data_IF_708572143451
#
_entry.id   IF_708572143451
#
_cell.length_a   1.000
_cell.length_b   1.000
_cell.length_c   1.000
_cell.angle_alpha   90.00
_cell.angle_beta   90.00
_cell.angle_gamma   90.00
#
_symmetry.space_group_name_H-M   'P 1'
#
loop_
_entity.id
_entity.type
_entity.pdbx_description
1 polymer ?
#
# COMPACT_ATOMS: atom_id res chain seq x y z
N UNK A 1 -3.77 -8.30 15.76
CA UNK A 1 -3.91 -7.38 14.37
C UNK A 1 -3.38 -5.96 15.21
N UNK A 2 -3.01 -5.02 15.50
CA UNK A 2 -2.44 -4.06 15.94
C UNK A 2 -2.70 -2.62 14.65
N UNK A 3 -3.80 -2.06 14.96
CA UNK A 3 -4.19 -0.72 14.45
C UNK A 3 -3.38 0.39 14.87
N UNK A 4 -2.32 1.00 13.65
CA UNK A 4 -1.74 2.30 14.03
C UNK A 4 -2.11 3.19 13.49
N UNK A 5 -2.13 4.29 14.18
CA UNK A 5 -2.61 5.40 13.71
C UNK A 5 -1.51 6.12 12.36
N UNK A 6 -2.14 6.27 11.07
CA UNK A 6 -0.50 7.07 9.98
C UNK A 6 -1.05 8.05 10.17
N UNK A 7 -1.22 8.82 10.84
CA UNK A 7 -1.30 10.42 11.12
C UNK A 7 0.85 10.51 11.63
N UNK A 8 1.10 11.66 11.80
CA UNK A 8 2.55 11.96 11.60
C UNK A 8 2.81 11.94 13.01
N UNK A 9 1.89 12.32 14.05
CA UNK A 9 2.28 12.63 15.55
C UNK A 9 1.80 10.95 15.90
N UNK A 10 0.94 9.86 15.76
CA UNK A 10 0.85 8.62 15.97
C UNK A 10 1.98 8.04 16.04
N UNK A 11 2.39 7.98 14.41
CA UNK A 11 4.39 7.23 14.21
C UNK A 11 5.23 7.32 15.16
N UNK A 12 5.20 8.06 16.39
CA UNK A 12 6.30 7.93 17.27
C UNK A 12 6.28 6.35 18.35
N UNK A 13 4.86 5.66 18.18
CA UNK A 13 4.55 5.18 18.82
C UNK A 13 4.65 3.71 18.45
N UNK A 14 4.83 3.55 17.19
CA UNK A 14 5.22 2.34 16.41
C UNK A 14 6.47 1.25 16.91
N UNK A 15 7.03 2.28 17.74
CA UNK A 15 8.84 1.51 18.12
C UNK A 15 7.89 0.86 18.72
N UNK A 16 7.14 0.37 19.46
CA UNK A 16 6.69 -0.67 21.00
C UNK A 16 6.05 -2.24 19.56
N UNK A 17 6.17 -1.88 18.92
CA UNK A 17 5.50 -2.99 17.85
C UNK A 17 6.01 -3.71 16.87
N UNK A 18 7.40 -3.63 17.02
CA UNK A 18 8.30 -3.70 16.17
C UNK A 18 9.20 -5.39 15.94
N UNK A 19 9.03 -6.07 17.13
CA UNK A 19 9.61 -7.27 17.23
C UNK A 19 8.59 -8.17 16.74
N UNK A 20 9.04 -8.81 16.03
CA UNK A 20 8.24 -10.20 15.44
C UNK A 20 7.22 -10.26 14.84
N UNK A 21 7.28 -9.11 13.87
CA UNK A 21 6.19 -9.15 13.11
C UNK A 21 6.54 -9.78 11.90
N UNK A 22 5.57 -11.09 11.33
CA UNK A 22 5.38 -11.75 10.38
C UNK A 22 5.11 -11.03 8.90
N UNK A 23 4.28 -10.12 9.02
CA UNK A 23 3.18 -9.20 7.64
C UNK A 23 2.84 -7.99 8.18
N UNK A 24 3.08 -6.82 7.62
CA UNK A 24 2.32 -5.20 7.85
C UNK A 24 1.73 -5.35 6.33
N UNK A 25 0.01 -5.02 6.55
CA UNK A 25 -0.65 -4.55 5.98
C UNK A 25 -0.66 -3.17 6.09
N UNK A 26 -0.25 -2.67 5.17
CA UNK A 26 -0.61 -0.66 4.45
C UNK A 26 -1.40 -0.37 4.09
N UNK A 27 -2.15 0.47 4.51
CA UNK A 27 -3.40 1.08 3.10
C UNK A 27 -2.99 2.12 2.74
N UNK A 28 -2.88 2.27 1.61
CA UNK A 28 -2.90 3.07 0.17
C UNK A 28 -4.21 3.68 -0.16
N UNK A 29 -4.72 5.30 0.00
CA UNK A 29 -5.91 5.78 -0.65
C UNK A 29 -5.28 6.45 -1.55
N UNK A 30 -5.63 5.35 -2.73
CA UNK A 30 -5.86 5.78 -4.47
C UNK A 30 -6.27 7.35 -4.86
N UNK A 31 -7.26 7.78 -3.83
CA UNK A 31 -8.03 8.56 -4.46
C UNK A 31 -7.27 10.24 -3.91
N UNK A 32 -6.11 9.55 -3.26
CA UNK A 32 -5.70 11.26 -2.76
C UNK A 32 -4.49 11.28 -3.71
N UNK A 33 -4.33 10.86 -4.44
CA UNK A 33 -3.36 11.34 -5.95
C UNK A 33 -3.47 12.84 -6.29
N UNK A 34 -4.32 13.23 -6.22
CA UNK A 34 -4.98 14.80 -6.65
C UNK A 34 -4.99 15.60 -5.26
N UNK A 35 -4.76 15.15 -3.78
CA UNK A 35 -5.36 15.90 -2.77
C UNK A 35 -3.88 16.33 -2.12
N UNK A 36 -3.87 17.26 -1.28
CA UNK A 36 -3.31 17.94 0.10
C UNK A 36 -3.29 16.96 1.06
N UNK A 37 -2.23 17.17 2.00
CA UNK A 37 -2.39 16.49 3.34
C UNK A 37 -3.06 17.81 4.01
N UNK A 38 -4.26 17.42 5.16
CA UNK A 38 -5.28 18.25 6.24
C UNK A 38 -4.16 19.43 6.84
N UNK A 39 -3.04 18.37 7.94
CA UNK A 39 -1.96 19.17 8.13
C UNK A 39 -1.14 20.03 7.64
N UNK A 40 -0.70 19.18 6.29
CA UNK A 40 0.03 19.73 5.51
C UNK A 40 -0.26 20.15 4.15
N UNK A 41 -0.53 21.40 3.59
CA UNK A 41 -1.16 21.40 2.21
C UNK A 41 -0.41 22.02 1.34
N UNK A 42 1.07 21.59 1.64
CA UNK A 42 2.01 21.75 0.15
C UNK A 42 2.44 20.33 0.13
N UNK A 43 1.87 19.26 0.57
CA UNK A 43 1.95 18.14 0.65
C UNK A 43 0.95 17.30 -0.28
N UNK A 44 1.26 16.57 -1.39
CA UNK A 44 0.32 15.69 -1.76
C UNK A 44 0.23 14.30 -1.24
N UNK A 45 -1.20 13.67 -0.55
CA UNK A 45 -0.80 12.89 0.03
C UNK A 45 -0.78 11.63 -0.52
N UNK A 46 -0.61 11.18 -1.71
CA UNK A 46 -0.10 9.98 -2.32
C UNK A 46 1.55 9.85 -2.28
N UNK A 47 2.05 10.89 -2.64
CA UNK A 47 3.64 11.78 -1.76
C UNK A 47 4.05 11.47 -0.93
N UNK A 48 3.37 11.83 0.37
CA UNK A 48 3.58 11.54 1.53
C UNK A 48 3.13 9.95 2.11
N UNK A 49 2.26 9.29 1.51
CA UNK A 49 1.86 7.79 1.89
C UNK A 49 2.90 6.66 0.92
N UNK A 50 3.72 7.16 -0.43
CA UNK A 50 5.39 6.30 -0.85
C UNK A 50 6.39 7.03 -0.28
N UNK A 51 6.61 7.78 0.42
CA UNK A 51 7.52 8.32 1.47
C UNK A 51 7.83 7.50 2.72
N UNK A 52 6.36 7.58 3.69
CA UNK A 52 6.14 6.62 4.76
C UNK A 52 6.47 5.35 4.18
N UNK A 53 5.93 4.29 2.87
CA UNK A 53 6.01 3.18 3.18
C UNK A 53 7.71 2.82 2.83
N UNK A 54 8.20 3.85 1.94
CA UNK A 54 9.57 3.38 1.44
C UNK A 54 9.91 3.05 3.33
N UNK A 55 9.87 3.95 3.95
CA UNK A 55 10.45 4.10 5.07
C UNK A 55 10.15 2.59 6.23
N UNK A 56 9.28 2.14 6.16
CA UNK A 56 8.60 1.07 6.87
C UNK A 56 9.37 -0.07 5.83
N UNK A 57 9.26 -0.23 4.48
CA UNK A 57 9.69 -1.64 3.64
C UNK A 57 10.88 -1.51 3.69
N UNK A 58 11.71 -0.34 4.00
CA UNK A 58 13.14 -0.26 4.18
C UNK A 58 13.71 -0.52 5.21
N UNK A 59 13.39 -0.65 6.66
CA UNK A 59 14.01 -0.38 8.07
C UNK A 59 13.92 -1.67 7.82
N UNK A 60 15.19 -1.75 9.01
CA UNK A 60 15.99 -3.06 9.26
C UNK A 60 15.10 -4.05 10.23
N UNK A 61 13.82 -3.47 11.29
CA UNK A 61 12.93 -4.68 12.11
C UNK A 61 11.71 -5.35 10.85
N UNK A 62 11.77 -4.40 9.72
CA UNK A 62 10.94 -5.20 8.70
C UNK A 62 11.83 -6.12 8.11
N UNK A 63 13.00 -6.32 8.05
CA UNK A 63 13.85 -6.57 6.77
C UNK A 63 13.06 -7.81 6.33
N UNK A 64 12.60 -9.06 7.22
CA UNK A 64 11.97 -10.63 6.68
C UNK A 64 10.66 -10.56 6.94
N UNK A 65 10.04 -9.07 6.96
CA UNK A 65 8.59 -8.86 6.97
C UNK A 65 8.28 -8.78 5.77
N UNK A 66 6.38 -9.60 5.05
CA UNK A 66 5.96 -9.59 3.98
C UNK A 66 5.43 -8.27 3.97
N UNK A 67 4.94 -7.89 3.15
CA UNK A 67 4.03 -6.21 2.98
C UNK A 67 3.05 -7.09 1.97
N UNK A 68 1.51 -6.21 2.26
CA UNK A 68 0.74 -6.19 2.07
C UNK A 68 0.32 -4.94 1.99
N UNK A 69 -0.04 -4.61 0.43
CA UNK A 69 -0.75 -3.50 -0.11
C UNK A 69 -1.78 -3.59 -0.25
N UNK A 70 -2.81 -2.58 0.50
CA UNK A 70 -4.50 -2.21 0.58
C UNK A 70 -4.60 -0.97 -0.60
N UNK A 71 -4.80 -1.19 -1.69
CA UNK A 71 -4.59 -0.17 -2.67
C UNK A 71 -6.46 0.31 -2.43
N UNK A 72 -6.50 1.05 -1.28
CA UNK A 72 -7.79 1.48 -1.26
C UNK A 72 -8.78 2.31 -2.10
N UNK A 73 -10.12 2.84 -1.57
CA UNK A 73 -10.73 3.57 -2.45
C UNK A 73 -10.68 3.76 -3.83
N UNK A 74 -10.40 2.42 -4.34
CA UNK A 74 -11.01 2.33 -5.99
C UNK A 74 -11.93 2.81 -6.41
N UNK A 75 -12.70 2.68 -5.57
CA UNK A 75 -14.46 3.31 -6.22
C UNK A 75 -14.34 5.11 -6.35
N UNK A 76 -13.83 5.56 -5.34
CA UNK A 76 -13.70 7.13 -5.47
C UNK A 76 -12.28 7.17 -6.87
N UNK A 77 -11.02 6.76 -6.66
CA UNK A 77 -10.49 6.70 -8.13
C UNK A 77 -10.85 6.87 -9.23
N UNK A 78 -11.90 5.54 -9.23
CA UNK A 78 -12.57 5.11 -10.52
C UNK A 78 -13.61 6.68 -11.24
N UNK A 79 -14.38 7.18 -9.81
CA UNK A 79 -15.28 8.76 -10.29
C UNK A 79 -14.54 9.30 -10.86
N UNK A 80 -13.37 9.57 -9.93
CA UNK A 80 -12.68 11.00 -10.39
C UNK A 80 -11.70 10.88 -12.41
N UNK A 81 -11.34 9.37 -12.22
CA UNK A 81 -10.53 9.20 -13.33
C UNK A 81 -11.71 9.79 -14.64
N UNK A 82 -12.85 8.70 -14.59
CA UNK A 82 -13.72 8.23 -15.60
C UNK A 82 -15.27 9.65 -15.58
N UNK A 83 -15.53 10.45 -14.72
CA UNK A 83 -16.61 11.18 -14.12
C UNK A 83 -15.97 12.88 -13.91
N UNK A 84 -14.83 12.80 -13.13
CA UNK A 84 -14.82 14.67 -12.39
C UNK A 84 -13.48 14.87 -14.03
N UNK A 85 -13.17 14.10 -14.79
CA UNK A 85 -12.02 14.81 -15.83
C UNK A 85 -11.06 14.73 -14.96
N UNK A 86 -10.20 14.38 -13.46
CA UNK A 86 -8.99 14.42 -12.74
C UNK A 86 -8.43 13.01 -13.06
N UNK A 87 -7.60 13.30 -14.15
CA UNK A 87 -7.33 11.70 -15.02
C UNK A 87 -5.39 11.88 -14.46
N UNK A 88 -4.71 10.52 -14.32
CA UNK A 88 -3.72 10.41 -13.41
C UNK A 88 -2.65 11.44 -13.88
N UNK A 89 -2.29 11.32 -15.50
CA UNK A 89 -1.07 11.98 -15.33
C UNK A 89 -0.99 12.90 -16.15
N UNK A 90 -2.28 14.36 -15.13
CA UNK A 90 -2.46 15.54 -15.18
C UNK A 90 -1.76 15.76 -13.49
N UNK A 91 -1.50 14.78 -12.63
CA UNK A 91 -0.96 15.30 -10.88
C UNK A 91 0.09 14.20 -11.21
N UNK A 92 0.74 12.76 -12.00
CA UNK A 92 1.58 12.06 -11.99
C UNK A 92 2.17 11.84 -13.59
N UNK A 93 3.52 13.32 -13.82
CA UNK A 93 3.57 13.13 -15.21
C UNK A 93 4.89 12.65 -15.87
N UNK A 94 4.93 11.24 -14.77
CA UNK A 94 5.69 10.35 -15.34
C UNK A 94 4.61 9.28 -15.60
N UNK A 95 3.26 9.26 -15.31
CA UNK A 95 2.68 8.34 -16.13
C UNK A 95 2.03 8.12 -17.24
N UNK A 96 2.06 7.46 -18.63
CA UNK A 96 2.10 7.84 -19.92
C UNK A 96 1.00 7.18 -20.46
N UNK A 97 -0.04 6.77 -19.54
CA UNK A 97 -1.34 6.18 -19.95
C UNK A 97 -2.20 6.78 -20.36
N UNK A 98 -3.19 6.30 -21.12
CA UNK A 98 -4.35 6.82 -21.51
C UNK A 98 -5.32 7.29 -20.69
N UNK A 99 -6.26 8.86 -21.08
CA UNK A 99 -7.18 9.04 -20.11
C UNK A 99 -8.24 8.51 -20.28
N UNK A 100 -9.23 8.25 -18.97
CA UNK A 100 -10.10 7.50 -18.45
C UNK A 100 -10.05 5.85 -18.35
N UNK A 101 -8.45 5.66 -18.18
CA UNK A 101 -8.07 4.41 -17.90
C UNK A 101 -7.84 3.83 -16.89
N UNK A 102 -8.78 3.29 -15.91
CA UNK A 102 -8.29 3.17 -14.54
C UNK A 102 -7.56 2.25 -13.69
N UNK A 103 -7.94 0.97 -14.79
CA UNK A 103 -7.24 -0.29 -14.11
C UNK A 103 -5.41 -0.23 -14.59
N UNK A 104 -4.95 0.90 -16.01
CA UNK A 104 -3.70 1.05 -15.86
C UNK A 104 -2.87 2.06 -14.71
N UNK A 105 -3.89 2.60 -14.83
CA UNK A 105 -4.00 4.00 -13.76
C UNK A 105 -3.63 3.88 -12.35
N UNK A 106 -4.55 2.91 -11.89
CA UNK A 106 -4.70 2.04 -10.40
C UNK A 106 -2.98 1.09 -10.27
N UNK A 107 -2.72 0.13 -11.78
CA UNK A 107 -1.73 -0.72 -11.61
C UNK A 107 -0.44 0.04 -11.33
N UNK A 108 -0.54 1.29 -12.13
CA UNK A 108 0.72 2.22 -11.87
C UNK A 108 1.17 2.81 -10.60
N UNK A 109 -0.11 3.23 -9.75
CA UNK A 109 0.21 3.82 -8.50
C UNK A 109 0.59 2.03 -7.88
N UNK A 110 -0.08 1.30 -7.66
CA UNK A 110 0.47 0.11 -7.22
C UNK A 110 1.91 -0.20 -7.69
N UNK A 111 2.69 -0.24 -8.70
CA UNK A 111 3.94 -0.46 -8.98
C UNK A 111 5.34 0.61 -8.55
N UNK A 112 4.38 1.92 -8.28
CA UNK A 112 5.20 3.14 -7.57
C UNK A 112 5.81 2.49 -6.07
N UNK A 113 4.62 2.16 -5.69
CA UNK A 113 5.14 0.98 -4.12
C UNK A 113 5.43 0.27 -4.36
N UNK A 114 5.05 -0.76 -5.41
CA UNK A 114 6.26 -1.97 -5.40
C UNK A 114 7.72 -2.16 -5.77
N UNK A 115 7.71 -0.64 -6.70
CA UNK A 115 9.23 -0.20 -6.81
C UNK A 115 10.29 0.19 -5.88
N UNK A 116 9.61 0.61 -4.74
CA UNK A 116 10.19 1.57 -3.51
C UNK A 116 10.83 -0.11 -2.40
N UNK A 117 10.74 -1.30 -3.34
CA UNK A 117 11.31 -2.25 -2.42
C UNK A 117 13.05 -1.78 -2.36
N UNK A 118 13.68 -2.43 -1.43
CA UNK A 118 15.37 -2.23 -1.53
C UNK A 118 15.69 -3.57 -1.24
N UNK A 119 14.65 -4.24 -1.14
CA UNK A 119 15.06 -5.50 -0.53
C UNK A 119 14.63 -6.93 -1.97
N UNK A 120 15.16 -7.46 -2.67
CA UNK A 120 14.51 -8.34 -3.88
C UNK A 120 14.03 -9.29 -3.11
N UNK A 121 14.21 -10.38 -2.24
CA UNK A 121 13.76 -11.43 -1.66
C UNK A 121 12.16 -10.85 -0.54
N UNK A 122 12.21 -9.65 -0.47
CA UNK A 122 11.31 -9.20 0.35
C UNK A 122 10.06 -9.37 -0.46
N UNK A 123 8.66 -10.14 -0.06
CA UNK A 123 7.43 -10.31 -0.79
C UNK A 123 6.89 -9.16 -0.78
N UNK A 124 6.12 -8.55 -1.45
CA UNK A 124 5.08 -7.33 -1.81
C UNK A 124 3.76 -7.96 -2.21
N UNK A 125 2.94 -8.09 -1.74
CA UNK A 125 1.12 -8.07 -2.57
C UNK A 125 0.26 -6.98 -2.43
N UNK A 126 -0.41 -6.99 -3.43
CA UNK A 126 -1.06 -5.77 -3.55
C UNK A 126 -2.03 -6.42 -3.72
N UNK A 127 -3.47 -5.08 -3.47
CA UNK A 127 -5.03 -5.55 -3.74
C UNK A 127 -5.09 -4.45 -3.87
N UNK A 128 -6.78 -4.16 -4.83
CA UNK A 128 -7.27 -3.03 -4.85
C UNK A 128 -8.63 -3.44 -4.30
N UNK A 129 -9.09 -2.59 -3.18
CA UNK A 129 -9.93 -2.54 -2.39
C UNK A 129 -10.78 -1.78 -2.23
N UNK A 130 -12.17 -1.75 -1.65
CA UNK A 130 -13.28 -0.64 -1.13
C UNK A 130 -13.86 -0.74 -0.10
N UNK A 131 -13.27 0.14 1.14
CA UNK A 131 -13.40 0.08 2.20
C UNK A 131 -14.73 -0.83 2.68
N UNK A 132 -16.03 -0.98 1.79
CA UNK A 132 -17.41 -1.10 1.84
C UNK A 132 -17.19 -2.56 1.55
N UNK A 133 -16.20 -3.19 0.78
CA UNK A 133 -16.19 -4.84 0.62
C UNK A 133 -15.01 -5.74 1.34
N UNK A 134 -15.84 -6.09 2.40
CA UNK A 134 -15.40 -6.29 3.70
C UNK A 134 -15.21 -8.24 2.98
N UNK A 135 -16.04 -8.58 2.20
CA UNK A 135 -15.38 -9.64 1.33
C UNK A 135 -14.29 -10.18 0.73
N UNK A 136 -13.64 -9.04 0.00
CA UNK A 136 -12.72 -8.89 -0.65
C UNK A 136 -11.60 -9.07 0.63
N UNK A 137 -11.32 -8.54 1.35
CA UNK A 137 -10.26 -8.33 2.74
C UNK A 137 -9.92 -9.51 3.07
N UNK A 138 -11.49 -10.15 3.37
CA UNK A 138 -11.45 -11.81 4.54
C UNK A 138 -10.42 -12.58 3.68
N UNK A 139 -10.90 -12.69 2.08
CA UNK A 139 -10.02 -13.56 1.33
C UNK A 139 -8.64 -12.92 1.27
N UNK A 140 -8.38 -11.36 0.96
CA UNK A 140 -7.12 -11.61 0.89
C UNK A 140 -6.35 -11.74 2.34
N UNK A 141 -7.10 -11.34 3.24
CA UNK A 141 -6.06 -11.83 4.26
C UNK A 141 -6.02 -13.46 4.69
N UNK A 142 -6.89 -14.34 3.98
CA UNK A 142 -6.76 -15.71 4.10
C UNK A 142 -5.26 -15.95 3.37
N UNK A 143 -5.72 -15.69 1.89
CA UNK A 143 -4.66 -16.11 1.17
C UNK A 143 -3.23 -15.55 1.32
N UNK A 144 -2.92 -14.76 1.65
CA UNK A 144 -1.77 -13.58 2.16
C UNK A 144 -1.18 -14.52 3.75
N UNK A 145 -2.19 -15.27 4.67
CA UNK A 145 -1.63 -15.98 5.78
C UNK A 145 -1.54 -16.86 5.05
N UNK A 146 -2.32 -17.93 4.28
CA UNK A 146 -1.86 -19.02 3.69
C UNK A 146 -0.94 -19.32 2.89
N UNK A 147 -0.27 -18.12 2.31
CA UNK A 147 1.54 -17.94 1.88
C UNK A 147 2.20 -18.14 2.80
N UNK A 148 2.24 -16.80 3.90
CA UNK A 148 3.02 -17.15 5.37
C UNK A 148 3.16 -18.07 5.79
N UNK A 149 2.20 -19.04 5.88
CA UNK A 149 2.32 -20.42 6.86
C UNK A 149 3.15 -21.19 5.65
N UNK A 150 2.75 -20.86 4.42
CA UNK A 150 3.54 -22.34 3.57
C UNK A 150 5.03 -21.88 3.62
N UNK A 151 5.67 -20.60 3.34
CA UNK A 151 7.00 -20.22 3.87
C UNK A 151 7.66 -20.63 5.15
N UNK A 152 6.65 -20.68 6.36
CA UNK A 152 7.21 -20.96 7.00
C UNK A 152 7.14 -22.77 7.41
N UNK A 153 5.87 -23.39 6.75
CA UNK A 153 5.87 -24.48 6.61
C UNK A 153 7.45 -25.08 6.18
N UNK A 154 7.97 -24.60 4.60
CA UNK A 154 8.61 -25.03 3.94
C UNK A 154 10.31 -25.07 4.67
N UNK A 155 10.18 -23.70 5.35
CA UNK A 155 11.18 -23.32 6.34
C UNK A 155 11.52 -24.49 7.49
N UNK A 156 10.74 -25.05 7.54
CA UNK A 156 10.95 -26.10 9.14
C UNK A 156 10.76 -27.44 8.16
N UNK A 157 10.31 -27.77 6.97
CA UNK A 157 10.55 -29.04 6.10
C UNK A 157 11.82 -29.47 5.74
N UNK A 158 12.72 -28.38 6.00
CA UNK A 158 14.18 -28.73 5.42
C UNK A 158 15.45 -28.96 6.55
N UNK A 159 14.39 -28.73 8.33
CA UNK A 159 15.72 -29.10 9.64
C UNK A 159 15.14 -30.64 10.12
#
# INVERSE_FOLDING_TARGET
>A
MYDVGGQRTERRKWIGCFEDVRAVVFVVSLSGYDMTLVEDPSMNRLQESLKLFSSICNNIFFRSTSMILFMNKIDLFQEKILHSGRHLRLYVPQFKGADCDVDTAARYIAGMFVSLNATPSKLIYHHFTTATDTSNVQIVFQVVMDTIIKENLEAVSLL
#
